data_IF_599880594272
#
_entry.id   IF_599880594272
#
_cell.length_a   1.000
_cell.length_b   1.000
_cell.length_c   1.000
_cell.angle_alpha   90.00
_cell.angle_beta   90.00
_cell.angle_gamma   90.00
#
_symmetry.space_group_name_H-M   'P 1'
#
loop_
_entity.id
_entity.type
_entity.pdbx_description
1 polymer ?
#
# COMPACT_ATOMS: atom_id res chain seq x y z
N UNK A 1 -25.90 7.95 13.34
CA UNK A 1 -26.16 7.02 12.61
C UNK A 1 -27.59 5.93 12.99
N UNK A 2 -27.79 5.63 12.02
CA UNK A 2 -29.66 5.43 12.41
C UNK A 2 -28.86 3.78 12.04
N UNK A 3 -29.29 2.84 13.54
CA UNK A 3 -29.46 1.41 13.71
C UNK A 3 -31.06 1.24 12.49
N UNK A 4 -31.60 1.40 12.61
CA UNK A 4 -33.34 1.42 11.99
C UNK A 4 -33.85 2.15 10.86
N UNK A 5 -34.15 1.52 9.96
CA UNK A 5 -34.90 2.99 9.41
C UNK A 5 -36.53 2.91 8.87
N UNK A 6 -37.31 3.54 9.79
CA UNK A 6 -38.93 3.97 9.73
C UNK A 6 -39.45 3.81 8.37
N UNK A 7 -40.78 2.97 8.24
CA UNK A 7 -41.52 2.71 7.04
C UNK A 7 -41.75 4.12 6.49
N UNK A 8 -41.77 4.81 5.38
CA UNK A 8 -41.27 6.18 4.47
C UNK A 8 -40.22 7.09 4.63
N UNK A 9 -39.32 6.56 5.73
CA UNK A 9 -37.97 7.00 5.44
C UNK A 9 -37.14 7.15 4.31
N UNK A 10 -36.71 8.66 3.99
CA UNK A 10 -35.74 8.95 2.94
C UNK A 10 -34.42 8.58 2.64
N UNK A 11 -33.97 7.87 1.89
CA UNK A 11 -32.30 7.97 1.20
C UNK A 11 -32.08 8.32 -0.64
N UNK A 12 -30.94 8.90 -0.30
CA UNK A 12 -30.49 9.12 -1.60
C UNK A 12 -29.62 9.18 -1.71
N UNK A 13 -29.00 8.88 -3.21
CA UNK A 13 -27.03 9.43 -3.42
C UNK A 13 -27.38 10.30 -4.32
N UNK A 14 -26.90 11.03 -4.36
CA UNK A 14 -26.43 12.31 -5.27
C UNK A 14 -26.29 12.42 -6.42
N UNK A 15 -26.53 13.15 -7.23
CA UNK A 15 -26.63 12.53 -8.39
C UNK A 15 -27.41 11.41 -9.39
N UNK A 16 -27.77 10.42 -8.32
CA UNK A 16 -28.32 9.24 -8.94
C UNK A 16 -29.65 8.70 -8.69
N UNK A 17 -29.93 8.88 -7.33
CA UNK A 17 -31.59 8.30 -7.16
C UNK A 17 -31.75 8.80 -6.02
N UNK A 18 -33.72 9.15 -5.19
CA UNK A 18 -34.11 8.82 -4.28
C UNK A 18 -34.90 7.90 -4.21
N UNK A 19 -35.14 7.43 -2.59
CA UNK A 19 -35.86 6.32 -2.77
C UNK A 19 -36.68 6.30 -1.61
N UNK A 20 -38.15 5.72 -1.37
CA UNK A 20 -38.89 5.83 -0.09
C UNK A 20 -38.39 4.31 0.11
N UNK A 21 -38.43 4.39 1.75
CA UNK A 21 -38.39 2.99 2.18
C UNK A 21 -39.79 2.25 2.46
N UNK A 22 -40.31 0.87 1.86
CA UNK A 22 -41.41 0.05 2.91
C UNK A 22 -40.62 -1.13 2.98
N UNK A 23 -41.52 -1.58 4.11
CA UNK A 23 -41.32 -2.86 4.67
C UNK A 23 -39.72 -2.66 5.05
N UNK A 24 -38.72 -1.56 5.51
CA UNK A 24 -37.19 -1.70 5.79
C UNK A 24 -37.19 -2.83 6.60
N UNK A 25 -35.89 -3.72 6.36
CA UNK A 25 -35.52 -4.94 7.06
C UNK A 25 -34.08 -4.06 7.76
N UNK A 26 -33.55 -4.01 8.70
CA UNK A 26 -32.46 -3.99 9.83
C UNK A 26 -32.02 -5.32 10.30
N UNK A 27 -30.60 -5.07 10.13
CA UNK A 27 -30.05 -6.80 10.93
C UNK A 27 -28.83 -5.67 12.08
N UNK A 28 -28.86 -4.82 12.10
CA UNK A 28 -27.95 -3.36 12.39
C UNK A 28 -29.19 -3.60 13.67
N UNK A 29 -28.53 -3.74 15.36
CA UNK A 29 -29.10 -3.02 16.64
C UNK A 29 -28.40 -2.20 17.36
N UNK A 30 -28.59 -0.76 17.61
CA UNK A 30 -28.12 -0.17 18.78
C UNK A 30 -26.83 -0.53 19.55
N UNK A 31 -27.50 -1.69 20.29
CA UNK A 31 -26.49 -2.64 21.19
C UNK A 31 -25.32 -3.65 20.07
N UNK A 32 -25.51 -3.85 18.88
CA UNK A 32 -24.61 -4.39 18.43
C UNK A 32 -23.84 -2.87 17.74
N UNK A 33 -24.52 -2.10 17.00
CA UNK A 33 -22.98 -0.97 17.05
C UNK A 33 -22.57 -0.28 18.37
N UNK A 34 -23.19 -0.35 19.59
CA UNK A 34 -22.43 0.10 20.44
C UNK A 34 -20.98 -0.82 21.16
N UNK A 35 -21.44 -1.97 20.61
CA UNK A 35 -20.46 -3.13 21.18
C UNK A 35 -19.28 -2.99 19.95
N UNK A 36 -19.48 -3.05 18.58
CA UNK A 36 -18.81 -2.84 17.59
C UNK A 36 -18.03 -1.01 17.59
N UNK A 37 -18.50 -0.05 18.16
CA UNK A 37 -17.37 0.89 18.52
C UNK A 37 -16.69 0.61 19.73
N UNK A 38 -16.83 -0.40 21.03
CA UNK A 38 -16.09 -0.49 22.13
C UNK A 38 -14.97 -1.48 21.04
N UNK A 39 -15.11 -2.44 20.69
CA UNK A 39 -14.08 -2.86 19.86
C UNK A 39 -13.07 -1.72 19.30
N UNK A 40 -13.44 -0.99 18.27
CA UNK A 40 -12.97 0.25 17.89
C UNK A 40 -12.12 1.06 18.52
N UNK A 41 -12.36 1.02 19.42
CA UNK A 41 -11.75 1.63 20.59
C UNK A 41 -11.21 1.35 21.57
N UNK A 42 -10.91 -0.24 21.60
CA UNK A 42 -10.03 -0.94 22.59
C UNK A 42 -8.95 -1.00 21.06
N UNK A 43 -9.42 -1.37 20.16
CA UNK A 43 -7.92 -1.63 18.69
C UNK A 43 -7.33 -0.19 18.81
N UNK A 44 -7.70 0.71 18.51
CA UNK A 44 -7.29 2.18 18.21
C UNK A 44 -6.10 2.73 19.59
N UNK A 45 -6.55 1.97 20.95
CA UNK A 45 -5.85 1.72 22.23
C UNK A 45 -4.69 1.00 22.19
N UNK A 46 -4.68 -0.06 21.25
CA UNK A 46 -3.83 -1.21 21.17
C UNK A 46 -4.30 -2.22 22.43
N UNK A 47 -5.78 -2.58 23.34
CA UNK A 47 -6.32 -3.78 23.79
C UNK A 47 -6.18 -4.46 23.20
N UNK A 48 -7.01 -5.42 23.60
CA UNK A 48 -7.53 -6.85 22.68
C UNK A 48 -9.09 -6.35 22.55
N UNK A 49 -9.46 -6.47 21.31
CA UNK A 49 -11.27 -6.22 21.68
C UNK A 49 -11.97 -7.41 21.34
N UNK A 50 -13.55 -7.87 21.63
CA UNK A 50 -14.29 -8.95 21.96
C UNK A 50 -13.63 -10.02 21.08
N UNK A 51 -12.93 -10.03 19.74
CA UNK A 51 -12.33 -11.02 19.08
C UNK A 51 -10.85 -11.76 19.60
N UNK A 52 -10.36 -10.67 20.35
CA UNK A 52 -8.53 -11.13 20.63
C UNK A 52 -8.61 -11.95 22.36
N UNK A 53 -9.93 -10.94 23.35
CA UNK A 53 -10.07 -11.13 24.60
C UNK A 53 -10.44 -13.07 23.69
N UNK A 54 -12.09 -13.09 23.30
CA UNK A 54 -12.10 -14.62 22.95
C UNK A 54 -11.13 -15.62 22.49
N UNK A 55 -10.39 -15.20 21.47
CA UNK A 55 -9.42 -16.40 21.54
C UNK A 55 -8.15 -16.28 22.24
N UNK A 56 -7.64 -15.31 23.48
CA UNK A 56 -7.05 -15.20 24.50
C UNK A 56 -7.99 -16.68 25.51
N UNK A 57 -9.08 -16.16 25.77
CA UNK A 57 -9.78 -17.66 26.63
C UNK A 57 -9.61 -18.74 25.42
N UNK A 58 -9.65 -19.14 24.69
CA UNK A 58 -9.67 -20.13 23.70
C UNK A 58 -8.37 -21.14 24.12
N UNK A 59 -7.31 -20.28 23.85
CA UNK A 59 -5.67 -20.35 24.08
C UNK A 59 -5.61 -20.75 25.59
N UNK A 60 -6.03 -20.34 26.53
CA UNK A 60 -6.52 -20.59 27.94
C UNK A 60 -7.17 -22.36 27.94
N UNK A 61 -7.92 -22.60 27.83
CA UNK A 61 -8.72 -23.76 27.47
C UNK A 61 -8.37 -24.96 26.40
N UNK A 62 -7.28 -24.25 25.63
CA UNK A 62 -6.39 -25.41 24.55
C UNK A 62 -5.31 -25.73 25.77
N UNK A 63 -4.49 -24.71 26.44
CA UNK A 63 -3.48 -24.91 27.40
C UNK A 63 -4.03 -26.07 28.86
N UNK A 64 -5.26 -25.89 28.91
CA UNK A 64 -5.80 -26.52 29.94
C UNK A 64 -7.60 -26.39 29.84
N UNK A 65 -7.78 -28.23 29.23
CA UNK A 65 -8.58 -28.64 28.72
C UNK A 65 -10.08 -28.78 29.77
N UNK A 66 -10.47 -28.13 30.77
CA UNK A 66 -10.94 -28.14 31.74
C UNK A 66 -12.54 -27.59 31.21
N UNK A 67 -13.49 -28.01 32.03
CA UNK A 67 -15.39 -27.69 31.23
C UNK A 67 -15.22 -25.94 31.21
N UNK A 68 -14.61 -25.65 32.60
CA UNK A 68 -14.94 -24.43 33.46
C UNK A 68 -14.21 -23.56 32.55
N UNK A 69 -12.85 -24.01 31.76
CA UNK A 69 -12.46 -22.87 30.55
C UNK A 69 -12.44 -23.20 29.20
N UNK A 70 -13.50 -24.21 29.25
CA UNK A 70 -14.09 -23.79 27.89
C UNK A 70 -15.68 -23.13 28.06
N UNK A 71 -16.02 -23.14 29.09
CA UNK A 71 -17.34 -22.47 29.45
C UNK A 71 -17.35 -21.29 29.42
N UNK A 72 -15.87 -20.56 30.02
CA UNK A 72 -15.39 -19.05 29.82
C UNK A 72 -15.22 -18.99 28.52
N UNK A 73 -14.34 -19.87 27.35
CA UNK A 73 -14.28 -19.45 26.20
C UNK A 73 -15.07 -18.66 25.34
N UNK A 74 -16.84 -19.91 25.58
CA UNK A 74 -17.89 -20.06 24.91
C UNK A 74 -18.50 -18.21 25.26
N UNK A 75 -18.61 -18.66 26.70
CA UNK A 75 -19.07 -16.33 26.97
C UNK A 75 -18.18 -15.46 26.27
N UNK A 76 -16.65 -15.91 26.45
CA UNK A 76 -15.91 -14.60 25.49
C UNK A 76 -16.42 -14.59 23.96
N UNK A 77 -16.84 -15.97 23.42
CA UNK A 77 -17.54 -16.18 21.97
C UNK A 77 -18.55 -15.00 21.52
N UNK A 78 -19.11 -15.64 22.65
CA UNK A 78 -21.00 -14.74 22.82
C UNK A 78 -21.34 -13.14 22.80
N UNK A 79 -19.97 -12.59 23.55
CA UNK A 79 -20.03 -11.95 23.68
C UNK A 79 -19.11 -10.60 22.48
N UNK A 80 -18.76 -11.11 21.42
CA UNK A 80 -18.11 -11.09 20.09
C UNK A 80 -19.32 -10.69 19.65
N UNK A 81 -19.58 -9.49 19.10
CA UNK A 81 -20.91 -9.20 18.30
C UNK A 81 -21.29 -10.18 17.15
N UNK A 82 -22.36 -9.89 17.16
CA UNK A 82 -22.80 -11.27 16.22
C UNK A 82 -22.89 -11.17 14.62
N UNK A 83 -21.98 -9.72 14.64
CA UNK A 83 -22.10 -9.37 13.14
C UNK A 83 -20.62 -9.81 12.70
N UNK A 84 -19.89 -9.88 13.75
CA UNK A 84 -18.14 -10.20 13.45
C UNK A 84 -17.70 -11.85 14.22
N UNK A 85 -18.58 -12.29 14.82
CA UNK A 85 -18.47 -13.98 15.40
C UNK A 85 -18.08 -14.87 14.11
N UNK A 86 -18.65 -14.21 12.71
CA UNK A 86 -17.97 -15.39 11.56
C UNK A 86 -17.06 -15.13 11.13
N UNK A 87 -16.28 -13.80 11.32
CA UNK A 87 -14.97 -13.11 10.92
C UNK A 87 -13.92 -13.54 11.59
N UNK A 88 -14.30 -13.76 13.11
CA UNK A 88 -12.97 -13.96 14.46
C UNK A 88 -11.79 -14.83 14.04
N UNK A 89 -12.18 -15.68 13.12
CA UNK A 89 -10.47 -16.58 13.00
C UNK A 89 -10.03 -15.82 11.99
N UNK A 90 -10.36 -14.86 11.34
CA UNK A 90 -9.61 -14.26 10.00
C UNK A 90 -9.80 -15.48 8.94
N UNK A 91 -10.03 -16.52 9.36
CA UNK A 91 -10.21 -17.36 7.80
C UNK A 91 -11.52 -18.02 7.23
N UNK A 92 -11.34 -17.14 5.80
CA UNK A 92 -12.04 -17.39 5.23
C UNK A 92 -12.87 -18.48 4.19
N UNK A 93 -12.28 -19.41 4.70
CA UNK A 93 -12.54 -21.06 3.70
C UNK A 93 -13.58 -21.59 4.92
N UNK A 94 -13.02 -21.54 6.76
CA UNK A 94 -13.39 -21.93 7.33
C UNK A 94 -14.50 -21.63 8.17
N UNK A 95 -14.18 -20.35 8.65
CA UNK A 95 -15.31 -19.43 8.66
C UNK A 95 -14.80 -19.49 10.12
N UNK A 96 -16.01 -19.17 10.93
CA UNK A 96 -16.04 -19.42 12.64
C UNK A 96 -16.84 -20.48 12.46
N UNK A 97 -16.63 -21.68 12.07
CA UNK A 97 -16.64 -22.89 12.07
C UNK A 97 -16.31 -23.61 13.62
N UNK A 98 -14.65 -23.38 13.29
CA UNK A 98 -13.79 -24.65 14.08
C UNK A 98 -14.03 -23.48 15.54
N UNK A 99 -13.90 -22.60 16.01
CA UNK A 99 -14.15 -21.67 16.70
C UNK A 99 -16.11 -21.70 17.50
N UNK A 100 -17.01 -21.87 16.98
CA UNK A 100 -18.14 -22.06 17.24
C UNK A 100 -17.88 -23.47 17.92
N UNK A 101 -17.79 -24.35 16.88
CA UNK A 101 -17.92 -25.81 17.60
C UNK A 101 -16.86 -25.99 18.84
N UNK A 102 -15.81 -25.60 18.45
CA UNK A 102 -15.00 -25.92 20.18
C UNK A 102 -15.37 -25.30 21.25
N UNK A 103 -16.13 -23.94 21.35
CA UNK A 103 -16.64 -23.41 22.41
C UNK A 103 -17.76 -24.32 22.73
N UNK A 104 -18.51 -25.02 21.74
CA UNK A 104 -20.11 -25.41 21.99
C UNK A 104 -19.92 -26.89 22.64
N UNK A 105 -18.44 -27.46 22.35
CA UNK A 105 -17.86 -28.91 22.81
C UNK A 105 -19.30 -30.00 22.37
N UNK A 106 -18.75 -31.25 22.85
CA UNK A 106 -19.88 -32.65 22.49
C UNK A 106 -21.24 -32.06 22.95
N UNK A 107 -21.94 -32.73 22.36
CA UNK A 107 -23.75 -32.65 22.79
C UNK A 107 -23.97 -31.37 22.71
N UNK A 108 -22.92 -29.99 22.96
CA UNK A 108 -23.63 -28.74 22.95
C UNK A 108 -23.99 -28.26 21.77
N UNK A 109 -24.85 -27.24 21.83
CA UNK A 109 -25.67 -26.57 20.36
C UNK A 109 -24.59 -25.38 20.47
N UNK A 110 -24.60 -24.78 19.44
CA UNK A 110 -23.79 -23.87 18.84
C UNK A 110 -24.78 -22.14 18.60
N UNK A 111 -24.35 -21.28 18.32
CA UNK A 111 -25.32 -19.51 18.57
C UNK A 111 -26.47 -20.40 17.19
N UNK A 112 -26.25 -20.84 15.84
CA UNK A 112 -26.83 -20.91 15.18
C UNK A 112 -28.10 -22.48 14.93
N UNK A 113 -29.42 -22.01 14.85
CA UNK A 113 -29.75 -23.10 15.06
C UNK A 113 -30.32 -23.89 14.57
N UNK A 114 -29.46 -23.83 13.36
CA UNK A 114 -29.94 -24.87 12.17
C UNK A 114 -28.76 -25.91 12.40
N UNK A 115 -28.28 -25.32 13.56
CA UNK A 115 -26.92 -26.57 13.52
C UNK A 115 -27.43 -27.90 14.33
N UNK A 116 -26.90 -29.19 14.21
CA UNK A 116 -27.30 -30.22 14.99
C UNK A 116 -26.30 -30.16 16.26
N UNK A 117 -26.73 -30.89 17.48
CA UNK A 117 -25.98 -30.93 18.49
C UNK A 117 -24.15 -31.31 18.09
N UNK A 118 -23.37 -30.57 18.83
CA UNK A 118 -21.96 -30.95 18.31
C UNK A 118 -21.55 -32.20 18.64
N UNK A 119 -21.41 -33.31 17.33
CA UNK A 119 -20.85 -34.12 17.86
C UNK A 119 -19.35 -34.40 17.80
N UNK A 120 -18.72 -35.68 18.67
CA UNK A 120 -17.05 -35.47 19.10
C UNK A 120 -16.38 -35.74 17.72
N UNK A 121 -17.01 -36.46 16.72
CA UNK A 121 -15.86 -35.99 15.59
C UNK A 121 -15.94 -34.69 14.94
N UNK A 122 -16.94 -33.93 14.96
CA UNK A 122 -16.67 -32.40 14.95
C UNK A 122 -16.17 -31.59 15.81
N UNK A 123 -16.33 -31.98 17.16
CA UNK A 123 -15.29 -31.34 18.23
C UNK A 123 -13.80 -31.66 18.00
N UNK A 124 -13.41 -33.28 17.97
CA UNK A 124 -12.26 -33.30 17.84
C UNK A 124 -11.69 -33.02 16.23
N UNK A 125 -12.03 -32.25 15.07
CA UNK A 125 -12.23 -31.84 13.60
C UNK A 125 -11.79 -30.15 14.25
N UNK A 126 -12.20 -29.68 15.42
CA UNK A 126 -12.23 -28.16 15.51
C UNK A 126 -11.09 -28.05 16.59
N UNK A 127 -10.85 -28.78 17.31
CA UNK A 127 -9.53 -29.49 18.12
C UNK A 127 -8.23 -29.56 16.77
N UNK A 128 -8.34 -30.05 15.97
CA UNK A 128 -7.06 -30.38 15.91
C UNK A 128 -7.13 -28.90 14.52
N UNK A 129 -7.57 -28.03 14.39
CA UNK A 129 -8.06 -26.73 13.35
C UNK A 129 -6.77 -25.88 14.46
N UNK A 130 -7.30 -25.95 15.82
CA UNK A 130 -6.34 -25.04 16.46
C UNK A 130 -5.06 -25.61 16.68
N UNK A 131 -4.35 -26.58 16.79
CA UNK A 131 -3.43 -27.61 16.64
C UNK A 131 -2.29 -27.08 15.87
N UNK A 132 -3.10 -27.51 14.52
CA UNK A 132 -2.36 -27.03 13.21
C UNK A 132 -2.39 -25.33 13.07
N UNK A 133 -3.30 -24.58 13.52
CA UNK A 133 -3.15 -23.22 13.46
C UNK A 133 -1.68 -22.91 14.27
N UNK A 134 -1.82 -23.43 15.53
CA UNK A 134 -0.67 -22.90 16.81
C UNK A 134 0.92 -23.39 15.74
N UNK A 135 0.53 -24.65 15.26
CA UNK A 135 2.25 -25.11 14.48
C UNK A 135 2.46 -24.20 13.61
N UNK A 136 1.47 -24.26 12.78
CA UNK A 136 1.85 -23.00 11.43
C UNK A 136 2.07 -21.60 11.98
N UNK A 137 1.78 -21.33 13.05
CA UNK A 137 2.65 -19.82 13.52
C UNK A 137 3.62 -20.28 14.14
N UNK A 138 3.90 -20.93 15.10
CA UNK A 138 5.11 -21.24 15.34
C UNK A 138 6.44 -21.65 14.44
N UNK A 139 6.04 -21.97 13.25
CA UNK A 139 6.88 -22.41 12.06
C UNK A 139 7.08 -21.20 11.34
N UNK A 140 6.07 -19.79 11.32
CA UNK A 140 6.29 -19.06 10.16
C UNK A 140 7.28 -18.77 9.26
N UNK A 141 8.45 -18.13 11.08
CA UNK A 141 9.54 -17.61 10.31
C UNK A 141 10.47 -18.44 8.98
N UNK A 142 9.71 -20.22 9.69
CA UNK A 142 10.87 -20.43 9.22
C UNK A 142 10.65 -21.62 7.64
N UNK A 143 9.30 -20.79 7.44
CA UNK A 143 8.66 -20.81 6.27
C UNK A 143 8.70 -19.45 4.88
N UNK A 144 8.83 -18.70 5.68
CA UNK A 144 8.58 -17.25 4.75
C UNK A 144 10.09 -16.43 4.81
N UNK A 145 10.84 -16.65 3.55
CA UNK A 145 12.27 -16.43 3.41
C UNK A 145 11.89 -14.75 3.03
N UNK A 146 12.84 -14.67 4.10
CA UNK A 146 13.07 -12.72 4.23
C UNK A 146 13.38 -12.40 2.87
N UNK A 147 12.77 -11.92 1.76
CA UNK A 147 13.06 -11.00 0.54
C UNK A 147 13.10 -9.72 0.79
N UNK A 148 14.40 -9.27 1.73
CA UNK A 148 13.93 -8.00 2.11
C UNK A 148 15.37 -8.03 3.35
N UNK A 149 16.09 -7.08 3.66
CA UNK A 149 16.67 -6.67 4.90
C UNK A 149 15.48 -6.70 6.13
N UNK A 150 15.87 -7.10 7.15
CA UNK A 150 15.28 -6.55 8.42
C UNK A 150 15.16 -5.58 9.09
N UNK A 151 15.81 -4.56 8.92
CA UNK A 151 15.40 -3.22 8.43
C UNK A 151 16.30 -2.49 7.65
N UNK A 152 15.78 -1.33 7.13
CA UNK A 152 16.60 -0.67 6.08
C UNK A 152 17.90 -0.09 6.49
N UNK A 153 19.04 -0.08 5.73
CA UNK A 153 20.44 -0.14 6.17
C UNK A 153 20.80 1.73 5.78
N UNK A 154 19.73 1.47 5.03
CA UNK A 154 20.68 3.53 4.57
C UNK A 154 19.74 4.53 4.68
N UNK A 155 19.98 6.12 5.85
CA UNK A 155 19.06 6.83 5.73
C UNK A 155 18.54 7.21 4.23
N UNK A 156 16.94 7.78 4.58
CA UNK A 156 16.53 8.50 3.26
C UNK A 156 18.04 9.56 2.34
N UNK A 157 17.63 9.27 1.49
CA UNK A 157 18.73 10.67 0.89
C UNK A 157 17.70 11.40 -0.16
N UNK A 158 17.34 12.81 0.35
CA UNK A 158 17.10 14.19 0.31
C UNK A 158 17.56 15.01 -1.13
N UNK A 159 16.90 15.14 -2.16
CA UNK A 159 17.12 15.30 -3.43
C UNK A 159 16.29 17.15 -3.48
N UNK A 160 16.66 17.88 -2.57
CA UNK A 160 16.01 19.33 -2.28
C UNK A 160 15.87 19.83 -3.98
N UNK A 161 14.90 20.98 -4.07
CA UNK A 161 14.64 21.77 -5.23
C UNK A 161 16.27 22.66 -5.33
N UNK A 162 16.54 22.64 -6.44
CA UNK A 162 17.98 23.28 -7.12
C UNK A 162 17.62 24.16 -8.67
N UNK A 163 18.68 25.15 -8.84
CA UNK A 163 18.31 25.39 -10.28
C UNK A 163 19.93 25.87 -10.55
N UNK A 164 20.61 24.67 -10.97
CA UNK A 164 21.56 24.15 -11.48
C UNK A 164 22.07 24.75 -13.21
N UNK A 165 22.48 25.96 -12.84
CA UNK A 165 22.43 26.64 -14.94
C UNK A 165 23.67 26.00 -15.54
N UNK A 166 24.40 25.50 -14.75
CA UNK A 166 26.02 24.96 -15.12
C UNK A 166 26.22 23.22 -14.32
N UNK A 167 27.04 22.65 -15.39
CA UNK A 167 27.89 21.39 -14.42
C UNK A 167 28.96 21.98 -13.74
N UNK A 168 29.11 21.07 -12.68
CA UNK A 168 30.30 21.49 -11.30
C UNK A 168 31.01 20.65 -11.36
N UNK A 169 32.34 20.42 -11.29
CA UNK A 169 32.96 19.29 -11.61
C UNK A 169 33.03 17.82 -10.43
N UNK A 170 32.64 18.27 -8.94
CA UNK A 170 31.65 17.62 -8.55
C UNK A 170 30.67 17.72 -7.90
N UNK A 171 29.61 17.14 -8.57
CA UNK A 171 27.85 17.22 -8.61
C UNK A 171 27.42 16.78 -7.26
N UNK A 172 28.36 15.78 -6.91
CA UNK A 172 27.23 14.61 -5.58
C UNK A 172 25.55 14.12 -6.31
N UNK A 173 25.04 14.70 -5.10
CA UNK A 173 23.56 14.53 -5.33
C UNK A 173 22.75 15.73 -6.31
N UNK A 174 23.39 16.45 -6.34
CA UNK A 174 22.81 17.88 -6.98
C UNK A 174 23.33 17.05 -8.65
N UNK A 175 23.24 15.97 -8.73
CA UNK A 175 23.77 15.49 -10.10
C UNK A 175 22.96 14.65 -10.76
N UNK A 176 21.84 14.10 -9.55
CA UNK A 176 20.51 13.14 -9.61
C UNK A 176 19.86 13.87 -10.21
N UNK A 177 19.73 15.37 -9.82
CA UNK A 177 18.29 16.49 -10.34
C UNK A 177 18.33 15.98 -11.65
N UNK A 178 16.70 16.43 -12.13
CA UNK A 178 16.22 15.83 -13.65
C UNK A 178 16.97 17.33 -14.33
N UNK A 179 17.09 18.24 -13.90
CA UNK A 179 17.01 19.76 -14.49
C UNK A 179 18.61 20.30 -14.32
N UNK A 180 19.50 19.08 -13.40
CA UNK A 180 20.93 18.95 -13.57
C UNK A 180 21.02 19.60 -15.27
N UNK A 181 22.38 19.86 -15.36
CA UNK A 181 22.86 20.01 -16.96
C UNK A 181 23.80 19.10 -17.25
N UNK A 182 23.35 17.69 -17.44
CA UNK A 182 23.77 17.13 -18.24
C UNK A 182 23.33 16.47 -19.42
N UNK A 183 23.78 16.43 -20.48
CA UNK A 183 23.11 16.69 -21.97
C UNK A 183 23.27 15.54 -22.33
N UNK A 184 21.85 14.79 -22.75
CA UNK A 184 21.28 13.49 -23.18
C UNK A 184 21.32 13.55 -24.50
N UNK A 185 21.06 12.23 -25.49
CA UNK A 185 20.95 12.02 -26.58
C UNK A 185 19.75 11.50 -26.56
N UNK A 186 18.56 11.62 -27.10
CA UNK A 186 17.72 11.35 -27.34
C UNK A 186 16.92 10.82 -28.55
N UNK A 187 17.03 10.02 -29.48
CA UNK A 187 16.75 9.77 -30.74
C UNK A 187 18.35 10.58 -31.46
N UNK A 188 17.50 11.20 -32.86
CA UNK A 188 18.94 12.27 -32.99
C UNK A 188 19.23 13.77 -32.30
N UNK A 189 18.25 13.82 -31.16
CA UNK A 189 18.56 15.15 -30.72
C UNK A 189 19.06 15.08 -29.35
N UNK A 190 19.84 16.66 -29.03
CA UNK A 190 20.51 16.68 -27.72
C UNK A 190 19.78 17.48 -26.86
N UNK A 191 19.68 16.86 -25.81
CA UNK A 191 18.70 18.12 -24.93
C UNK A 191 19.44 18.37 -23.86
N UNK A 192 19.60 19.77 -23.25
CA UNK A 192 20.48 20.32 -22.20
C UNK A 192 20.14 19.15 -20.81
N UNK A 193 19.25 18.79 -21.09
CA UNK A 193 19.03 17.83 -19.68
C UNK A 193 18.06 16.94 -19.56
N UNK A 194 17.57 16.33 -18.91
CA UNK A 194 16.42 15.25 -18.51
C UNK A 194 15.08 16.14 -18.50
N UNK A 195 15.17 17.24 -17.82
CA UNK A 195 13.93 17.93 -17.97
C UNK A 195 13.46 19.11 -18.94
N UNK A 196 14.85 19.16 -19.81
CA UNK A 196 14.39 19.73 -21.33
C UNK A 196 13.67 18.66 -22.32
N UNK A 197 14.05 17.35 -22.26
CA UNK A 197 13.82 16.10 -22.96
C UNK A 197 12.22 15.93 -22.74
N UNK A 198 12.20 15.97 -21.29
CA UNK A 198 10.28 15.59 -20.80
C UNK A 198 9.76 16.76 -21.36
N UNK A 199 9.57 18.08 -21.44
CA UNK A 199 9.13 19.08 -21.33
C UNK A 199 8.65 19.35 -23.11
N UNK A 200 9.66 19.30 -23.91
CA UNK A 200 9.53 19.39 -25.22
C UNK A 200 8.97 17.76 -25.64
N UNK A 201 9.21 16.54 -25.35
CA UNK A 201 8.43 15.48 -25.27
C UNK A 201 6.94 15.89 -25.24
N UNK A 202 6.72 16.10 -24.28
CA UNK A 202 5.17 16.76 -23.46
C UNK A 202 4.31 17.19 -24.59
N UNK A 203 5.26 17.79 -25.54
CA UNK A 203 3.91 18.87 -26.09
C UNK A 203 3.98 18.14 -27.46
N UNK A 204 2.42 18.39 -28.36
CA UNK A 204 2.24 17.42 -29.95
C UNK A 204 2.74 18.46 -30.95
N UNK A 205 3.12 20.14 -30.75
CA UNK A 205 3.51 20.58 -31.66
C UNK A 205 5.24 20.86 -32.26
N UNK A 206 5.31 19.70 -33.17
CA UNK A 206 6.70 19.52 -33.48
C UNK A 206 7.80 21.16 -32.88
N UNK A 207 7.52 22.78 -33.57
CA UNK A 207 7.60 23.73 -33.78
C UNK A 207 8.19 24.15 -31.67
N UNK A 208 6.94 24.02 -31.37
CA UNK A 208 7.44 24.55 -30.22
C UNK A 208 8.53 23.40 -29.10
N UNK A 209 8.63 22.05 -29.58
CA UNK A 209 9.93 21.36 -29.23
C UNK A 209 11.19 21.85 -29.41
N UNK A 210 11.01 22.16 -30.65
CA UNK A 210 12.42 23.00 -30.73
C UNK A 210 12.65 24.47 -29.84
N UNK A 211 12.03 25.30 -29.72
CA UNK A 211 11.97 26.23 -28.78
C UNK A 211 11.71 25.63 -27.14
N UNK A 212 11.24 24.64 -27.03
CA UNK A 212 11.43 24.21 -25.40
C UNK A 212 13.02 23.53 -25.38
N UNK A 213 13.49 22.59 -26.17
CA UNK A 213 14.70 22.02 -26.23
C UNK A 213 15.95 23.47 -25.93
N UNK A 214 15.37 24.44 -26.53
CA UNK A 214 16.63 25.46 -26.99
C UNK A 214 16.53 26.52 -25.52
N UNK A 215 15.52 26.09 -24.78
CA UNK A 215 15.73 27.33 -23.82
C UNK A 215 16.76 26.75 -22.76
N UNK A 216 17.64 28.65 -22.58
CA UNK A 216 18.53 28.32 -21.55
C UNK A 216 18.46 27.57 -20.05
N UNK A 217 17.30 27.33 -19.72
CA UNK A 217 17.12 26.80 -18.03
C UNK A 217 15.78 25.86 -18.05
N UNK A 218 15.90 24.32 -17.42
CA UNK A 218 14.95 23.76 -17.72
C UNK A 218 13.97 24.70 -17.03
N UNK A 219 13.24 25.86 -15.72
CA UNK A 219 12.78 26.04 -15.39
C UNK A 219 11.75 27.29 -17.13
N UNK A 220 12.63 27.52 -17.70
CA UNK A 220 12.21 28.08 -19.24
C UNK A 220 11.59 27.23 -19.59
N UNK A 221 12.04 25.92 -20.25
CA UNK A 221 11.62 24.77 -21.11
C UNK A 221 10.21 24.19 -19.91
N UNK A 222 10.24 24.15 -19.19
CA UNK A 222 8.69 23.90 -18.23
C UNK A 222 7.67 24.88 -18.59
N UNK A 223 7.76 26.63 -18.58
CA UNK A 223 7.09 27.44 -18.81
C UNK A 223 6.03 27.52 -20.40
N UNK A 224 7.92 27.45 -21.05
CA UNK A 224 7.22 27.43 -22.32
C UNK A 224 6.23 25.86 -22.66
N UNK A 225 6.61 24.95 -22.54
CA UNK A 225 5.75 23.47 -22.39
C UNK A 225 4.57 23.65 -21.74
N UNK A 226 4.31 24.68 -20.47
CA UNK A 226 3.07 25.12 -20.15
C UNK A 226 2.27 25.85 -20.77
N UNK A 227 2.47 26.47 -21.58
CA UNK A 227 1.83 27.50 -22.56
C UNK A 227 1.50 26.93 -23.60
N UNK A 228 1.97 25.55 -23.86
CA UNK A 228 1.89 24.59 -25.52
C UNK A 228 0.51 23.66 -25.02
N UNK A 229 -0.19 23.25 -26.48
CA UNK A 229 -1.15 21.69 -26.21
C UNK A 229 -0.14 21.16 -25.78
N UNK A 230 -0.48 19.96 -25.00
CA UNK A 230 0.03 19.08 -23.99
C UNK A 230 -0.27 18.07 -25.27
N UNK A 231 0.48 17.10 -25.18
CA UNK A 231 0.75 15.29 -26.27
C UNK A 231 -0.96 14.63 -25.91
N UNK A 232 -1.36 14.29 -26.52
CA UNK A 232 -2.31 13.23 -26.01
C UNK A 232 -2.06 12.14 -25.33
N UNK A 233 -2.48 12.12 -24.18
CA UNK A 233 -2.54 11.16 -23.08
C UNK A 233 -1.37 10.96 -22.44
N UNK A 234 -0.82 12.35 -22.78
CA UNK A 234 0.37 12.26 -21.59
C UNK A 234 0.45 11.78 -20.29
N UNK A 235 -0.60 11.95 -19.41
CA UNK A 235 -0.56 11.50 -18.38
C UNK A 235 -0.48 10.19 -17.83
N UNK A 236 -1.19 9.45 -19.13
CA UNK A 236 -0.64 8.04 -19.06
C UNK A 236 0.67 7.31 -19.60
N UNK A 237 1.62 8.10 -20.28
CA UNK A 237 2.78 7.60 -20.44
C UNK A 237 4.20 8.13 -19.85
N UNK A 238 3.81 9.90 -19.41
CA UNK A 238 4.96 10.46 -18.76
C UNK A 238 5.71 9.93 -17.80
N UNK A 239 4.87 9.02 -16.97
CA UNK A 239 6.10 8.16 -16.10
C UNK A 239 7.19 7.34 -16.97
N UNK A 240 6.93 6.70 -17.96
CA UNK A 240 7.18 5.86 -18.86
C UNK A 240 8.44 6.46 -19.42
N UNK A 241 8.24 7.83 -20.32
CA UNK A 241 8.95 8.80 -21.00
C UNK A 241 9.92 9.21 -20.01
N UNK A 242 9.88 9.53 -18.33
CA UNK A 242 10.60 10.06 -17.40
C UNK A 242 11.78 8.61 -16.48
N UNK A 243 11.28 7.77 -17.12
CA UNK A 243 12.28 6.49 -16.31
C UNK A 243 13.03 6.26 -18.10
N UNK A 244 12.78 6.66 -19.38
CA UNK A 244 13.72 5.95 -20.39
C UNK A 244 14.73 7.15 -20.34
N UNK A 245 14.06 8.86 -19.95
CA UNK A 245 15.09 9.83 -19.78
C UNK A 245 16.22 9.57 -18.95
N UNK A 246 15.56 8.97 -18.12
CA UNK A 246 16.44 8.45 -16.57
C UNK A 246 17.57 7.41 -17.17
N UNK A 247 16.79 6.77 -17.55
CA UNK A 247 17.96 5.32 -18.38
C UNK A 247 19.07 5.95 -19.40
N UNK A 248 18.40 6.79 -20.26
CA UNK A 248 19.56 7.84 -21.13
C UNK A 248 20.36 8.57 -20.25
N UNK A 249 20.31 9.29 -19.50
CA UNK A 249 20.75 10.10 -18.15
C UNK A 249 22.49 9.42 -17.87
N UNK A 250 21.92 7.85 -16.94
CA UNK A 250 22.88 7.20 -16.36
C UNK A 250 23.59 6.91 -17.54
N UNK A 251 22.70 6.21 -18.04
CA UNK A 251 23.96 5.01 -19.58
C UNK A 251 25.05 6.26 -20.15
N UNK A 252 24.48 7.82 -20.10
CA UNK A 252 25.76 8.44 -20.92
C UNK A 252 26.59 9.29 -20.30
N UNK A 253 26.14 9.68 -18.99
CA UNK A 253 27.05 10.07 -17.99
C UNK A 253 27.44 8.99 -16.86
N UNK A 254 28.19 7.86 -16.50
CA UNK A 254 28.52 6.84 -15.84
C UNK A 254 29.16 7.43 -14.60
N UNK A 255 29.96 8.82 -14.45
CA UNK A 255 30.07 9.76 -13.09
C UNK A 255 28.64 9.49 -12.05
N UNK A 256 27.56 10.33 -13.51
CA UNK A 256 26.38 10.35 -12.23
C UNK A 256 26.01 9.08 -12.15
N UNK A 257 25.99 7.82 -12.57
CA UNK A 257 25.67 6.56 -12.63
C UNK A 257 26.31 6.14 -10.99
N UNK A 258 27.29 6.15 -10.83
CA UNK A 258 27.97 5.96 -9.77
C UNK A 258 27.83 7.01 -8.68
N UNK A 259 27.40 7.98 -8.50
CA UNK A 259 26.61 8.65 -7.36
C UNK A 259 25.36 8.08 -7.32
N UNK A 260 23.93 7.42 -8.07
CA UNK A 260 23.21 6.91 -8.05
C UNK A 260 23.27 5.77 -7.37
N UNK A 261 24.58 4.99 -8.54
CA UNK A 261 24.85 3.73 -7.11
C UNK A 261 25.34 4.07 -5.80
N UNK A 262 25.80 4.85 -5.33
CA UNK A 262 26.46 4.97 -4.07
C UNK A 262 25.21 5.68 -2.97
N UNK A 263 23.76 5.46 -3.16
CA UNK A 263 22.86 5.78 -2.67
C UNK A 263 22.26 4.61 -1.93
N UNK A 264 22.57 3.86 -2.64
CA UNK A 264 22.78 1.69 -2.23
C UNK A 264 20.94 1.25 -1.86
N UNK A 265 21.06 0.97 -0.76
CA UNK A 265 19.35 0.59 -0.39
C UNK A 265 18.68 1.82 -0.35
N UNK A 266 19.67 3.65 0.37
CA UNK A 266 18.26 4.38 0.70
C UNK A 266 16.68 4.76 -0.32
N UNK A 267 16.35 4.94 0.50
CA UNK A 267 15.16 6.21 0.21
C UNK A 267 15.17 6.99 -0.60
N UNK A 268 14.96 7.46 -1.72
CA UNK A 268 15.42 8.87 -2.81
C UNK A 268 14.21 10.05 -2.28
N UNK A 269 14.35 10.31 -1.97
CA UNK A 269 13.04 11.75 -1.49
C UNK A 269 13.20 12.96 -2.62
N UNK A 270 12.68 13.21 -3.46
CA UNK A 270 12.64 13.95 -4.34
C UNK A 270 11.69 15.08 -4.01
N UNK A 271 12.34 16.63 -4.07
CA UNK A 271 11.15 17.73 -3.96
C UNK A 271 11.21 18.05 -5.56
N UNK A 272 9.54 18.49 -5.68
CA UNK A 272 9.66 19.40 -6.58
C UNK A 272 8.08 20.24 -5.89
N UNK A 273 8.52 21.81 -5.72
CA UNK A 273 7.72 22.28 -5.24
C UNK A 273 6.08 22.59 -5.93
N UNK A 274 6.36 22.42 -7.61
CA UNK A 274 5.97 22.58 -8.41
C UNK A 274 4.97 21.58 -9.01
N UNK A 275 4.68 20.19 -8.02
CA UNK A 275 4.20 18.72 -8.68
C UNK A 275 4.26 18.05 -7.47
N UNK A 276 3.23 18.11 -7.18
CA UNK A 276 2.69 17.20 -6.01
C UNK A 276 2.54 15.41 -6.70
N UNK A 277 2.52 15.09 -8.02
CA UNK A 277 2.90 13.83 -8.86
C UNK A 277 4.50 13.35 -8.78
N UNK A 278 5.36 14.51 -8.99
CA UNK A 278 6.99 14.20 -8.93
C UNK A 278 7.90 14.25 -7.96
N UNK A 279 6.76 15.45 -6.99
CA UNK A 279 7.86 15.32 -5.72
C UNK A 279 6.94 14.86 -4.24
N UNK A 280 7.82 14.81 -3.18
CA UNK A 280 7.14 14.40 -2.29
C UNK A 280 6.67 15.87 -1.03
N UNK A 281 7.53 16.79 -1.34
CA UNK A 281 6.83 18.10 -0.79
C UNK A 281 6.50 17.60 0.75
N UNK A 282 7.06 17.41 1.61
CA UNK A 282 7.38 16.96 3.17
C UNK A 282 6.22 15.77 3.11
N UNK A 283 6.09 15.32 2.28
CA UNK A 283 5.11 13.95 2.63
C UNK A 283 3.86 13.91 1.83
N UNK A 284 3.71 15.37 1.38
CA UNK A 284 2.26 15.69 1.02
C UNK A 284 1.99 15.18 -0.66
N UNK A 285 3.13 14.60 -1.87
CA UNK A 285 3.49 14.50 -2.64
C UNK A 285 3.69 12.97 -3.03
N UNK A 286 4.03 12.34 -4.29
CA UNK A 286 3.86 11.28 -4.65
C UNK A 286 4.96 9.94 -5.05
N UNK A 287 6.14 11.17 -5.00
CA UNK A 287 7.50 11.05 -4.81
C UNK A 287 7.98 10.15 -5.75
N UNK A 288 7.02 10.33 -7.26
CA UNK A 288 7.34 9.60 -8.13
C UNK A 288 8.75 9.35 -9.12
N UNK A 289 10.14 10.68 -9.02
CA UNK A 289 10.87 10.81 -9.39
C UNK A 289 11.76 10.29 -8.42
N UNK A 290 11.93 10.25 -7.77
CA UNK A 290 12.58 9.34 -6.18
C UNK A 290 12.36 7.56 -7.02
N UNK A 291 10.95 7.44 -6.65
CA UNK A 291 10.97 5.94 -6.93
C UNK A 291 11.29 5.37 -8.37
N UNK A 292 11.58 6.29 -9.56
CA UNK A 292 11.69 6.31 -10.88
C UNK A 292 13.18 6.31 -10.69
N UNK A 293 13.94 6.93 -9.71
CA UNK A 293 15.44 6.62 -9.48
C UNK A 293 15.61 5.87 -8.95
N UNK A 294 15.18 5.07 -8.23
CA UNK A 294 15.32 3.75 -7.20
C UNK A 294 15.43 2.22 -8.35
N UNK A 295 14.23 2.48 -9.15
CA UNK A 295 14.49 1.31 -10.20
C UNK A 295 15.45 1.89 -10.83
N UNK A 296 15.91 2.79 -11.54
CA UNK A 296 17.04 2.96 -12.64
C UNK A 296 18.39 2.45 -11.89
N UNK A 297 18.37 2.62 -10.49
CA UNK A 297 19.55 1.95 -9.65
C UNK A 297 19.54 0.81 -9.86
N UNK A 298 18.45 0.27 -9.22
CA UNK A 298 18.18 -1.49 -9.29
C UNK A 298 18.56 -1.84 -11.03
N UNK A 299 18.22 -1.08 -11.83
CA UNK A 299 18.17 -1.79 -13.31
C UNK A 299 19.96 -1.27 -13.63
N UNK A 300 20.88 -0.50 -13.25
CA UNK A 300 22.11 -0.55 -12.96
C UNK A 300 22.63 -1.71 -12.32
N UNK A 301 22.51 -1.82 -11.18
CA UNK A 301 23.01 -2.95 -10.34
C UNK A 301 22.68 -4.56 -10.87
N UNK A 302 21.23 -4.75 -11.49
CA UNK A 302 21.30 -5.69 -12.47
C UNK A 302 22.71 -5.75 -13.72
N UNK A 303 22.29 -4.88 -14.54
CA UNK A 303 23.29 -5.00 -15.30
C UNK A 303 24.65 -5.08 -14.85
N UNK A 304 25.69 -4.58 -13.68
CA UNK A 304 26.77 -4.75 -13.28
C UNK A 304 26.70 -5.90 -12.76
N UNK A 305 25.55 -7.16 -12.22
CA UNK A 305 26.02 -7.91 -11.97
C UNK A 305 25.83 -8.86 -12.96
N UNK A 306 25.25 -9.01 -13.65
CA UNK A 306 25.25 -10.02 -15.09
C UNK A 306 24.32 -10.96 -15.27
N UNK A 307 23.23 -10.27 -14.69
CA UNK A 307 21.85 -11.65 -14.23
C UNK A 307 21.64 -11.36 -15.59
N UNK A 308 21.82 -12.44 -16.72
CA UNK A 308 21.02 -13.03 -18.10
C UNK A 308 20.08 -12.59 -18.25
N UNK A 309 18.86 -12.21 -19.43
CA UNK A 309 17.94 -12.66 -19.97
C UNK A 309 16.49 -11.50 -19.58
N UNK A 310 16.94 -10.49 -18.86
CA UNK A 310 16.18 -9.34 -18.56
C UNK A 310 16.70 -7.98 -19.50
#
# INVERSE_FOLDING_TARGET
>A
MATTLPEGAEASAHDLAHWKFSEPRSWLTPELLVAEVRDTIDQLNKRPDSTGRCLAAVDVFLADRTEDNRAAAHTAFLAIPSSQRRYALGDMDSKDWPLRVLVAGPGGRTYLPSDPPVSQKNYDRALAYFEERARWSAEREKRVPADGPAAPYAPAVQLYHSFPNKQVADPGRLGLRNDYPAPITVGKVVYPSVAHAYWALSVAQPEARSEITAADTAAAARKLAAATARRESWEHVRAAVMTSLLRAKYDQHPELAEILLATDDATVIYDDMDSAFWGDNAGRGRNWTGRLLELVRSELHLRRNGIPGL
#
